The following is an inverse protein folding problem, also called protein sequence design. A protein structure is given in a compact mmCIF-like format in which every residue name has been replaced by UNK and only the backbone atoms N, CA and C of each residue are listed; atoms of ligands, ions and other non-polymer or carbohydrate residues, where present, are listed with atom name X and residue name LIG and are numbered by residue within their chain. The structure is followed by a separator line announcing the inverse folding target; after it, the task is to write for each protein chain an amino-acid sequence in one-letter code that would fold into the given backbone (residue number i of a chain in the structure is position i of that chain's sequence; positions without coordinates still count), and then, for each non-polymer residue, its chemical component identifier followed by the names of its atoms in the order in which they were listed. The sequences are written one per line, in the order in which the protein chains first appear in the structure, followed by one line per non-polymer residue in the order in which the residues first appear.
data_IF_328527715985
#
_entry.id   IF_328527715985
#
_cell.length_a   1.000
_cell.length_b   1.000
_cell.length_c   1.000
_cell.angle_alpha   90.00
_cell.angle_beta   90.00
_cell.angle_gamma   90.00
#
_symmetry.space_group_name_H-M   'P 1'
#
loop_
_entity.id
_entity.type
_entity.pdbx_description
1 polymer ?
#
# COMPACT_ATOMS: atom_id res chain seq x y z
N UNK A 1 -31.40 6.37 -19.54
CA UNK A 1 -31.66 6.67 -18.15
C UNK A 1 -30.50 7.93 -17.71
N UNK A 2 -30.48 8.68 -17.39
CA UNK A 2 -29.34 9.43 -16.98
C UNK A 2 -28.72 9.04 -15.57
N UNK A 3 -27.33 8.33 -15.86
CA UNK A 3 -26.63 7.78 -14.77
C UNK A 3 -25.92 9.11 -13.85
N UNK A 4 -26.51 9.06 -12.46
CA UNK A 4 -26.23 10.18 -11.51
C UNK A 4 -24.60 9.81 -10.96
N UNK A 5 -24.00 11.15 -11.14
CA UNK A 5 -22.62 11.20 -10.88
C UNK A 5 -22.58 11.47 -9.49
N UNK A 6 -22.46 10.45 -8.68
CA UNK A 6 -22.24 10.47 -7.03
C UNK A 6 -20.80 11.33 -6.92
N UNK A 7 -19.86 11.24 -7.87
CA UNK A 7 -18.65 11.71 -7.41
C UNK A 7 -18.14 12.97 -8.93
N UNK A 8 -17.63 13.94 -7.95
CA UNK A 8 -17.08 14.97 -9.48
C UNK A 8 -16.05 14.42 -9.73
N UNK A 9 -15.49 14.36 -10.91
CA UNK A 9 -14.17 13.76 -11.76
C UNK A 9 -13.09 13.61 -10.78
N UNK A 10 -12.77 15.02 -10.01
CA UNK A 10 -11.71 14.98 -9.22
C UNK A 10 -12.17 14.31 -8.42
N UNK A 11 -12.93 14.19 -7.47
CA UNK A 11 -12.94 13.24 -6.34
C UNK A 11 -13.17 11.45 -6.82
N UNK A 12 -13.60 11.37 -8.38
CA UNK A 12 -13.17 9.82 -9.09
C UNK A 12 -11.65 9.90 -8.79
N UNK A 13 -10.85 10.64 -9.54
CA UNK A 13 -9.26 10.38 -9.01
C UNK A 13 -8.56 10.50 -7.89
N UNK A 14 -8.91 11.44 -6.75
CA UNK A 14 -8.78 10.97 -5.75
C UNK A 14 -8.75 9.54 -4.87
N UNK A 15 -10.35 9.30 -5.57
CA UNK A 15 -10.87 7.60 -4.75
C UNK A 15 -9.91 6.74 -5.65
N UNK A 16 -9.36 6.84 -7.01
CA UNK A 16 -9.01 5.65 -7.65
C UNK A 16 -7.76 6.10 -7.84
N UNK A 17 -6.64 6.84 -6.23
CA UNK A 17 -5.65 7.05 -6.32
C UNK A 17 -5.04 5.77 -5.02
N UNK A 18 -3.92 5.76 -4.76
CA UNK A 18 -3.48 5.18 -3.68
C UNK A 18 -3.46 6.48 -3.18
N UNK A 19 -3.72 6.11 -1.87
CA UNK A 19 -3.49 6.71 -0.38
C UNK A 19 -1.85 7.39 -0.25
N UNK A 20 -1.61 8.72 0.08
CA UNK A 20 -0.74 9.39 0.46
C UNK A 20 -0.61 9.66 1.80
N UNK A 21 0.48 8.38 2.22
CA UNK A 21 0.56 8.29 4.09
C UNK A 21 1.65 9.39 4.31
N UNK A 22 0.81 9.77 5.14
CA UNK A 22 1.89 10.63 6.45
C UNK A 22 3.05 9.63 7.02
N UNK A 23 3.91 10.19 8.07
CA UNK A 23 4.60 8.89 8.24
C UNK A 23 4.46 8.66 9.46
N UNK A 24 3.52 8.47 10.10
CA UNK A 24 2.86 8.26 11.24
C UNK A 24 1.61 7.04 10.55
N UNK A 25 0.88 7.26 9.87
CA UNK A 25 0.27 6.58 8.97
C UNK A 25 1.29 5.54 7.97
N UNK A 26 2.21 5.43 7.79
CA UNK A 26 3.21 4.63 6.86
C UNK A 26 3.48 3.15 8.30
N UNK A 27 3.41 3.92 9.50
CA UNK A 27 3.84 3.05 10.59
C UNK A 27 2.86 2.60 10.51
N UNK A 28 1.66 3.00 10.94
CA UNK A 28 -0.02 2.59 10.99
C UNK A 28 0.03 1.13 10.60
N UNK A 29 -0.25 1.29 8.84
CA UNK A 29 -0.72 0.85 8.54
C UNK A 29 0.11 -0.41 7.47
N UNK A 30 1.49 -0.29 7.17
CA UNK A 30 2.59 -1.16 6.87
C UNK A 30 3.12 -2.00 8.24
N UNK A 31 2.34 -1.93 9.32
CA UNK A 31 2.98 -2.73 10.69
C UNK A 31 2.77 -4.30 10.21
N UNK A 32 3.73 -5.12 10.58
CA UNK A 32 3.77 -6.40 10.31
C UNK A 32 3.75 -7.04 11.40
N UNK A 33 2.45 -7.74 11.59
CA UNK A 33 1.98 -8.78 12.55
C UNK A 33 2.18 -10.01 12.40
N UNK A 34 2.55 -10.89 13.02
CA UNK A 34 3.20 -12.20 12.91
C UNK A 34 1.94 -13.62 11.87
N UNK A 35 0.97 -12.98 12.02
CA UNK A 35 -0.25 -13.66 10.69
C UNK A 35 0.60 -13.12 9.05
N UNK A 36 1.24 -11.84 9.43
CA UNK A 36 1.71 -11.24 7.91
C UNK A 36 3.13 -11.78 7.62
N UNK A 37 4.19 -11.89 9.06
CA UNK A 37 5.50 -12.31 8.62
C UNK A 37 5.14 -13.99 7.98
N UNK A 38 4.41 -14.54 8.92
CA UNK A 38 3.66 -16.35 8.16
C UNK A 38 3.55 -16.02 6.40
N UNK A 39 2.88 -15.35 5.82
CA UNK A 39 2.73 -14.48 4.77
C UNK A 39 3.93 -14.65 3.56
N UNK A 40 4.62 -13.63 4.59
CA UNK A 40 5.72 -13.20 3.52
C UNK A 40 6.68 -14.24 3.66
N UNK A 41 7.14 -14.82 4.42
CA UNK A 41 8.02 -15.64 4.41
C UNK A 41 7.67 -17.43 3.23
N UNK A 42 6.44 -17.41 3.20
CA UNK A 42 5.77 -18.19 2.07
C UNK A 42 6.25 -17.71 0.52
N UNK A 43 6.58 -16.42 0.18
CA UNK A 43 6.81 -14.98 -0.77
C UNK A 43 8.65 -15.49 -1.21
N UNK A 44 8.48 -16.01 -2.44
CA UNK A 44 9.76 -16.03 -3.18
C UNK A 44 10.54 -15.23 -3.29
N UNK A 45 10.25 -13.94 -3.75
CA UNK A 45 11.33 -12.98 -4.47
C UNK A 45 11.04 -11.45 -3.16
N UNK A 46 11.73 -10.68 -3.08
CA UNK A 46 11.88 -9.46 -2.29
C UNK A 46 10.55 -8.51 -2.74
N UNK A 47 10.52 -8.74 -3.93
CA UNK A 47 9.60 -7.21 -4.89
C UNK A 47 8.26 -7.95 -4.46
N UNK A 48 7.85 -9.05 -4.08
CA UNK A 48 6.68 -9.66 -3.61
C UNK A 48 6.02 -9.50 -2.77
N UNK A 49 7.28 -9.81 -1.60
CA UNK A 49 7.39 -9.55 -0.44
C UNK A 49 6.48 -7.95 0.01
N UNK A 50 7.55 -7.09 -0.73
CA UNK A 50 7.46 -5.94 -1.14
C UNK A 50 5.94 -5.39 -1.05
N UNK A 51 5.72 -5.72 -2.53
CA UNK A 51 4.16 -5.41 -3.06
C UNK A 51 2.96 -5.87 -2.50
N UNK A 52 3.32 -7.32 -1.51
CA UNK A 52 2.10 -7.46 -0.87
C UNK A 52 1.77 -6.86 0.63
N UNK A 53 3.10 -6.23 1.22
CA UNK A 53 3.11 -5.38 2.33
C UNK A 53 2.09 -4.03 2.05
N UNK A 54 2.66 -3.63 0.57
CA UNK A 54 1.99 -1.87 0.18
C UNK A 54 0.78 -2.43 -0.32
N UNK A 55 0.56 -3.36 -0.69
CA UNK A 55 -1.12 -3.84 -1.35
C UNK A 55 -2.23 -3.55 0.08
N UNK A 56 -1.53 -4.72 0.86
CA UNK A 56 -2.09 -5.17 2.20
C UNK A 56 -2.83 -3.72 3.22
N UNK A 57 -1.74 -2.45 3.52
CA UNK A 57 -1.05 -0.91 4.01
C UNK A 57 -2.55 -0.55 3.33
N UNK A 58 -2.66 -0.38 1.98
CA UNK A 58 -3.74 0.43 1.14
C UNK A 58 -4.71 -0.23 1.36
N UNK A 59 -4.74 -1.63 1.42
CA UNK A 59 -6.44 -2.22 1.50
C UNK A 59 -6.79 -2.12 2.83
N UNK A 60 -5.69 -1.56 3.98
CA UNK A 60 -6.20 -1.42 5.44
C UNK A 60 -6.62 -0.26 5.71
N UNK A 61 -6.03 0.88 4.64
CA UNK A 61 -6.57 2.09 4.61
C UNK A 61 -7.97 2.25 4.34
N UNK A 62 -8.04 1.84 2.79
CA UNK A 62 -8.91 2.95 1.41
C UNK A 62 -9.95 1.24 1.64
N UNK A 63 -9.63 0.56 1.88
CA UNK A 63 -10.66 -1.33 1.69
C UNK A 63 -10.65 -1.26 0.12
N UNK A 64 -9.93 -0.71 -0.11
CA UNK A 64 -9.32 -1.05 -2.23
C UNK A 64 -8.32 -2.13 -2.28
N UNK A 65 -7.92 -2.20 -3.74
CA UNK A 65 -6.61 -2.15 -4.03
C UNK A 65 -6.70 -1.84 -5.52
N UNK A 66 -5.36 -0.88 -5.27
CA UNK A 66 -4.92 -0.19 -6.25
C UNK A 66 -3.90 -1.18 -7.57
N UNK A 67 -3.95 -1.12 -8.71
CA UNK A 67 -3.18 -1.98 -9.85
C UNK A 67 -1.50 -1.09 -9.64
N UNK A 68 -1.25 -1.54 -10.32
CA UNK A 68 0.67 -1.28 -10.54
C UNK A 68 1.01 0.68 -9.64
N UNK A 69 0.22 1.09 -9.36
CA UNK A 69 0.24 2.60 -9.15
C UNK A 69 0.70 2.79 -8.06
N UNK A 70 2.04 2.02 -7.28
CA UNK A 70 2.57 2.11 -6.01
C UNK A 70 3.09 3.16 -5.70
N UNK A 71 3.18 4.00 -4.56
CA UNK A 71 4.02 5.42 -4.23
C UNK A 71 5.34 4.78 -4.43
N UNK A 72 6.56 5.39 -4.81
CA UNK A 72 7.91 4.83 -4.81
C UNK A 72 8.14 5.26 -3.17
N UNK A 73 8.08 6.02 -2.75
CA UNK A 73 8.11 6.35 -1.23
C UNK A 73 7.48 5.24 -0.07
N UNK A 74 6.64 4.52 -0.85
CA UNK A 74 5.97 3.37 -0.15
C UNK A 74 6.72 2.49 0.19
N UNK A 75 6.97 2.32 -1.22
CA UNK A 75 7.90 0.69 -1.35
C UNK A 75 9.02 1.01 -1.07
N UNK A 76 9.90 2.39 -0.29
CA UNK A 76 10.71 2.29 -0.03
C UNK A 76 11.15 2.48 1.34
N UNK A 77 9.90 2.87 1.70
CA UNK A 77 9.61 2.62 3.59
C UNK A 77 9.36 1.48 3.73
N UNK A 78 8.70 0.49 3.27
CA UNK A 78 8.84 -0.75 3.29
C UNK A 78 9.97 -1.80 2.64
N UNK A 79 10.64 -1.45 1.67
CA UNK A 79 12.09 -2.39 1.60
C UNK A 79 12.72 -2.08 2.70
N UNK A 80 12.89 -0.33 3.62
CA UNK A 80 13.79 -1.04 4.69
C UNK A 80 13.03 -1.52 5.81
N UNK A 81 12.17 -1.51 5.82
CA UNK A 81 11.24 -1.84 7.23
C UNK A 81 11.23 -3.44 6.93
N UNK A 82 11.47 -4.18 5.81
CA UNK A 82 12.13 -5.43 5.68
C UNK A 82 13.27 -5.97 5.71
N UNK A 83 14.14 -4.72 5.55
CA UNK A 83 15.62 -4.89 5.28
C UNK A 83 16.16 -5.38 4.21
N UNK A 84 15.81 -4.95 2.97
CA UNK A 84 16.30 -4.84 1.62
C UNK A 84 16.89 -3.63 1.09
N UNK A 85 16.41 -2.36 2.04
CA UNK A 85 16.89 -1.38 1.73
C UNK A 85 18.05 -0.76 2.93
N UNK A 86 18.94 -0.29 3.06
CA UNK A 86 19.60 0.46 4.31
C UNK A 86 18.91 1.90 4.55
N UNK A 87 18.81 1.45 6.16
CA UNK A 87 18.37 2.78 7.12
C UNK A 87 18.58 3.85 6.50
N UNK A 88 18.56 5.00 6.50
CA UNK A 88 19.43 6.45 6.38
C UNK A 88 18.66 6.59 7.48
#
# INVERSE_FOLDING_TARGET
MPRMRILTPTEQAQFDEPPDFSSVERKRFFDITPRVREILHSLRSPENQVGFVVTLGYFKATKRFFARQFRSTDIEYVSRYLGFLPQL
#
